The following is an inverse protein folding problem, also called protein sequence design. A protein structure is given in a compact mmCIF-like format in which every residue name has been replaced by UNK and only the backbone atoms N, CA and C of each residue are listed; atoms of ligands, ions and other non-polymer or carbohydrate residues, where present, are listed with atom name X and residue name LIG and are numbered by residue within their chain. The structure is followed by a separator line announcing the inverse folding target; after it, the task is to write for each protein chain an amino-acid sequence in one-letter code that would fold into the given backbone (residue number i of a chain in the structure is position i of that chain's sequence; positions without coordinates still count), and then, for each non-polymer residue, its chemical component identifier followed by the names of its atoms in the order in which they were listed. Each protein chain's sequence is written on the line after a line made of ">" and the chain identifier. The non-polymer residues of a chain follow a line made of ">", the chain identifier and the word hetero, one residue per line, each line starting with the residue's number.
data_IF_054317344262
#
_entry.id   IF_054317344262
#
_cell.length_a   1.000
_cell.length_b   1.000
_cell.length_c   1.000
_cell.angle_alpha   90.00
_cell.angle_beta   90.00
_cell.angle_gamma   90.00
#
_symmetry.space_group_name_H-M   'P 1'
#
loop_
_entity.id
_entity.type
_entity.pdbx_description
1 polymer ?
#
# COMPACT_ATOMS: atom_id res chain seq x y z
N UNK A 1 12.08 -18.99 5.38
CA UNK A 1 12.10 -17.64 4.96
C UNK A 1 12.98 -16.41 4.72
N UNK A 2 13.14 -15.51 3.64
CA UNK A 2 14.28 -14.77 3.31
C UNK A 2 14.01 -13.46 4.02
N UNK A 3 15.17 -13.49 4.66
CA UNK A 3 15.59 -12.21 5.57
C UNK A 3 15.42 -10.81 4.73
N UNK A 4 14.74 -9.87 5.28
CA UNK A 4 14.44 -8.24 4.65
C UNK A 4 13.47 -7.76 5.79
N UNK A 5 14.37 -6.94 6.29
CA UNK A 5 13.68 -6.03 7.41
C UNK A 5 12.77 -5.03 6.85
N UNK A 6 12.97 -4.44 5.59
CA UNK A 6 11.52 -3.74 5.17
C UNK A 6 11.11 -4.58 3.77
N UNK A 7 9.83 -3.97 3.54
CA UNK A 7 9.08 -4.45 2.35
C UNK A 7 8.34 -3.65 1.96
N UNK A 8 8.41 -2.61 0.52
CA UNK A 8 7.22 -1.94 0.17
C UNK A 8 6.23 -2.65 -1.05
N UNK A 9 5.40 -2.67 -1.11
CA UNK A 9 4.29 -3.12 -1.34
C UNK A 9 3.56 -1.79 -2.82
N UNK A 10 3.74 -1.78 -3.83
CA UNK A 10 3.44 -0.60 -4.51
C UNK A 10 2.39 -1.66 -5.51
N UNK A 11 0.42 -0.75 -4.72
CA UNK A 11 -0.73 -0.87 -5.63
C UNK A 11 -0.23 -1.24 -6.72
N UNK A 12 -0.95 -1.62 -7.99
CA UNK A 12 -0.86 -1.98 -9.50
C UNK A 12 -2.08 -2.77 -9.81
N UNK A 13 -1.91 -2.54 -11.23
CA UNK A 13 -3.10 -3.51 -11.97
C UNK A 13 -2.30 -3.50 -13.31
N UNK A 14 -2.60 -4.95 -14.00
CA UNK A 14 -2.43 -4.98 -15.69
C UNK A 14 -2.50 -3.82 -16.48
N UNK A 15 -3.67 -3.14 -16.09
CA UNK A 15 -3.73 -2.18 -17.51
C UNK A 15 -2.91 -0.61 -17.14
N UNK A 16 -2.17 -0.68 -16.07
CA UNK A 16 -1.97 0.37 -15.55
C UNK A 16 0.10 -0.05 -15.52
N UNK A 17 0.66 -0.49 -16.55
CA UNK A 17 1.67 -1.06 -16.09
C UNK A 17 2.94 0.26 -16.78
N UNK A 18 2.40 0.81 -17.78
CA UNK A 18 3.23 2.04 -17.78
C UNK A 18 3.54 3.04 -16.74
N UNK A 19 2.75 3.12 -14.86
CA UNK A 19 2.74 3.72 -13.91
C UNK A 19 3.90 3.38 -13.40
N UNK A 20 3.87 1.82 -13.16
CA UNK A 20 5.09 0.88 -12.44
C UNK A 20 6.65 1.32 -12.94
N UNK A 21 6.69 0.88 -14.62
CA UNK A 21 7.80 1.55 -15.51
C UNK A 21 8.04 2.56 -15.00
N UNK A 22 7.85 3.44 -15.30
CA UNK A 22 7.88 5.08 -14.81
C UNK A 22 8.50 5.17 -13.22
N UNK A 23 7.64 4.83 -12.23
CA UNK A 23 8.35 4.59 -10.82
C UNK A 23 9.34 4.31 -10.98
N UNK A 24 9.59 3.05 -11.62
CA UNK A 24 10.89 2.36 -11.87
C UNK A 24 12.00 3.23 -11.90
N UNK A 25 11.84 3.64 -13.44
CA UNK A 25 12.74 4.69 -14.10
C UNK A 25 13.34 6.25 -13.45
N UNK A 26 12.51 6.04 -12.12
CA UNK A 26 12.32 7.17 -11.32
C UNK A 26 12.84 7.15 -10.49
N UNK A 27 11.72 7.71 -9.02
CA UNK A 27 12.33 7.43 -7.94
C UNK A 27 12.82 6.24 -7.39
N UNK A 28 12.32 4.96 -7.53
CA UNK A 28 12.76 3.65 -7.01
C UNK A 28 14.42 3.49 -7.60
N UNK A 29 14.35 3.98 -8.18
CA UNK A 29 16.13 3.71 -8.16
C UNK A 29 17.11 4.65 -6.80
N UNK A 30 16.36 5.70 -6.68
CA UNK A 30 16.67 6.11 -5.71
C UNK A 30 16.70 5.90 -3.83
N UNK A 31 15.79 4.63 -4.04
CA UNK A 31 15.02 4.28 -2.50
C UNK A 31 16.61 3.60 -2.09
N UNK A 32 16.47 3.12 -0.72
CA UNK A 32 17.69 2.80 0.01
C UNK A 32 17.19 0.97 -0.46
N UNK A 33 19.06 0.32 -0.17
CA UNK A 33 19.25 -1.08 -0.35
C UNK A 33 18.63 -1.85 0.06
N UNK A 34 18.08 -1.60 1.67
CA UNK A 34 17.78 -2.13 2.38
C UNK A 34 16.22 -2.60 2.43
N UNK A 35 15.47 -1.52 1.56
CA UNK A 35 13.59 -1.68 1.34
C UNK A 35 13.93 -2.28 -0.53
N UNK A 36 13.28 -3.72 -0.15
CA UNK A 36 12.90 -4.22 -0.96
C UNK A 36 11.42 -4.16 -1.41
N UNK A 37 10.88 -3.59 -2.85
CA UNK A 37 9.99 -3.49 -3.65
C UNK A 37 9.15 -4.64 -4.43
N UNK A 38 7.85 -4.35 -4.56
CA UNK A 38 7.06 -5.39 -5.73
C UNK A 38 6.01 -4.45 -5.66
N UNK A 39 5.94 -4.27 -7.26
CA UNK A 39 3.99 -4.02 -7.67
C UNK A 39 3.69 -5.33 -7.58
N UNK A 40 2.48 -4.95 -6.68
CA UNK A 40 1.06 -6.07 -7.25
C UNK A 40 -0.10 -6.06 -7.68
N UNK A 41 0.04 -6.75 -8.47
CA UNK A 41 -0.89 -6.97 -9.58
C UNK A 41 -1.47 -8.54 -9.42
N UNK A 42 -3.14 -8.05 -9.63
CA UNK A 42 -4.32 -9.51 -9.58
C UNK A 42 -3.81 -10.41 -10.64
N UNK A 43 -4.25 -11.61 -10.41
CA UNK A 43 -3.78 -12.39 -11.64
C UNK A 43 -4.53 -13.91 -11.20
N UNK A 44 -6.00 -13.45 -11.74
CA UNK A 44 -6.94 -15.40 -11.32
C UNK A 44 -6.59 -16.25 -11.90
N UNK A 45 -5.55 -15.74 -12.86
CA UNK A 45 -5.11 -17.41 -13.75
C UNK A 45 -4.06 -18.29 -13.10
N UNK A 46 -3.23 -17.40 -12.15
CA UNK A 46 -2.69 -18.13 -11.20
C UNK A 46 -2.93 -19.57 -10.81
N UNK A 47 -2.04 -20.38 -10.72
CA UNK A 47 -2.27 -21.63 -10.38
C UNK A 47 -1.68 -22.01 -9.02
N UNK A 48 -1.15 -21.03 -8.36
CA UNK A 48 -0.39 -20.24 -6.93
C UNK A 48 -1.23 -19.66 -6.08
N UNK A 49 -1.57 -19.15 -4.85
CA UNK A 49 -1.99 -18.34 -4.17
C UNK A 49 -1.31 -17.01 -4.73
N UNK A 50 0.21 -16.95 -5.15
CA UNK A 50 1.03 -15.69 -4.81
C UNK A 50 2.36 -16.50 -6.36
N UNK A 51 3.25 -15.53 -6.59
CA UNK A 51 3.94 -15.26 -7.30
C UNK A 51 4.56 -14.33 -7.68
N UNK A 52 6.08 -14.21 -6.97
CA UNK A 52 6.77 -13.15 -6.72
C UNK A 52 8.41 -13.43 -8.10
N UNK A 53 7.87 -12.85 -9.00
CA UNK A 53 8.82 -12.07 -9.75
C UNK A 53 9.69 -11.11 -9.52
N UNK A 54 11.17 -11.45 -9.14
CA UNK A 54 12.46 -10.91 -8.62
C UNK A 54 13.17 -9.94 -9.67
N UNK A 55 12.84 -10.52 -11.00
CA UNK A 55 13.47 -9.68 -11.88
C UNK A 55 12.99 -8.71 -12.60
N UNK A 56 11.47 -8.41 -12.97
CA UNK A 56 10.62 -7.39 -12.77
C UNK A 56 10.10 -6.84 -11.35
N UNK A 57 10.51 -7.16 -10.43
CA UNK A 57 9.84 -6.57 -9.11
C UNK A 57 8.28 -6.70 -9.40
N UNK A 58 7.76 -7.73 -9.25
CA UNK A 58 6.30 -7.85 -9.72
C UNK A 58 5.92 -9.36 -8.52
N UNK A 59 4.91 -8.75 -7.55
CA UNK A 59 4.26 -9.67 -6.72
C UNK A 59 2.95 -9.93 -7.92
N UNK A 60 2.56 -11.39 -8.17
CA UNK A 60 1.41 -11.54 -8.60
C UNK A 60 0.39 -12.48 -7.51
N UNK A 61 -0.96 -12.32 -7.13
CA UNK A 61 -1.56 -12.73 -6.33
C UNK A 61 -3.03 -13.18 -7.03
N UNK A 62 -3.44 -14.46 -6.39
CA UNK A 62 -4.82 -14.68 -7.16
C UNK A 62 -5.92 -14.44 -6.84
N UNK A 63 -6.26 -12.97 -7.13
CA UNK A 63 -7.42 -12.43 -7.13
C UNK A 63 -7.75 -11.45 -8.29
N UNK A 64 -9.07 -11.09 -8.56
CA UNK A 64 -9.20 -9.81 -9.56
C UNK A 64 -8.73 -8.48 -9.66
N UNK A 65 -8.21 -7.94 -10.50
CA UNK A 65 -7.30 -7.54 -10.80
C UNK A 65 -8.10 -5.88 -10.97
N UNK A 66 -9.03 -5.52 -10.58
CA UNK A 66 -10.19 -4.72 -10.52
C UNK A 66 -9.85 -3.87 -9.10
N UNK A 67 -11.07 -2.65 -9.51
CA UNK A 67 -10.53 -1.46 -8.32
C UNK A 67 -11.50 -1.87 -7.25
N UNK A 68 -12.50 -2.36 -7.47
CA UNK A 68 -13.44 -3.42 -5.91
C UNK A 68 -12.32 -4.34 -5.32
N UNK A 69 -11.62 -5.08 -5.62
CA UNK A 69 -11.21 -6.07 -5.64
C UNK A 69 -9.55 -5.72 -4.37
N UNK A 70 -9.78 -4.37 -4.86
CA UNK A 70 -7.93 -3.33 -4.23
C UNK A 70 -8.16 -3.92 -2.42
N UNK A 71 -9.19 -4.03 -1.51
CA UNK A 71 -9.01 -4.87 -0.33
C UNK A 71 -8.73 -6.45 -0.23
N UNK A 72 -9.13 -7.18 -1.47
CA UNK A 72 -8.69 -8.72 -1.57
C UNK A 72 -7.03 -8.14 -1.90
N UNK A 73 -6.94 -8.01 -2.91
CA UNK A 73 -5.36 -7.88 -3.40
C UNK A 73 -4.30 -7.10 -2.59
N UNK A 74 -4.45 -6.54 -1.86
CA UNK A 74 -3.44 -5.94 -0.71
C UNK A 74 -3.75 -7.12 0.51
N UNK A 75 -4.00 -7.42 0.97
CA UNK A 75 -4.55 -8.69 2.44
C UNK A 75 -4.13 -9.87 1.63
N UNK A 76 -4.13 -10.36 0.09
CA UNK A 76 -3.18 -11.43 -0.32
C UNK A 76 -1.94 -10.96 -0.57
N UNK A 77 -1.42 -9.97 -1.23
CA UNK A 77 0.08 -9.79 -0.85
C UNK A 77 0.46 -9.91 0.23
N UNK A 78 0.23 -9.49 1.52
CA UNK A 78 0.58 -8.95 2.66
C UNK A 78 0.89 -11.08 2.78
N UNK A 79 -0.28 -11.53 2.71
CA UNK A 79 -0.19 -13.14 3.21
C UNK A 79 1.32 -13.77 2.64
N UNK A 80 1.53 -13.05 1.04
CA UNK A 80 2.79 -13.50 0.32
C UNK A 80 3.77 -13.47 1.02
N UNK A 81 3.84 -11.80 1.51
CA UNK A 81 4.93 -11.10 1.75
C UNK A 81 5.13 -12.02 3.66
N UNK A 82 4.12 -12.31 4.25
CA UNK A 82 4.82 -12.92 5.66
C UNK A 82 4.78 -14.42 5.32
N UNK A 83 4.29 -14.62 4.38
CA UNK A 83 4.92 -16.31 4.16
C UNK A 83 5.92 -17.21 3.31
N UNK A 84 6.91 -15.82 3.17
CA UNK A 84 8.03 -15.55 2.28
C UNK A 84 9.29 -15.04 2.82
N UNK A 85 8.95 -13.90 3.85
CA UNK A 85 9.91 -12.90 4.22
C UNK A 85 10.11 -13.26 5.85
N UNK A 86 11.12 -12.87 6.31
CA UNK A 86 10.96 -12.27 7.94
C UNK A 86 11.30 -10.97 7.50
N UNK A 87 10.53 -10.54 7.79
CA UNK A 87 11.07 -8.51 7.94
C UNK A 87 10.11 -7.94 9.21
N UNK A 88 10.51 -6.40 9.50
CA UNK A 88 10.38 -6.00 10.57
C UNK A 88 8.63 -4.69 10.05
N UNK A 89 8.86 -4.26 9.20
CA UNK A 89 7.74 -3.46 8.60
C UNK A 89 7.59 -3.24 7.39
N UNK A 90 5.90 -3.65 6.81
CA UNK A 90 5.85 -3.79 5.63
C UNK A 90 5.55 -2.15 5.09
N UNK A 91 5.54 -1.53 3.86
CA UNK A 91 5.42 -0.14 3.90
C UNK A 91 4.14 -0.36 2.51
N UNK A 92 3.49 0.36 2.59
CA UNK A 92 2.49 0.18 1.13
C UNK A 92 2.35 1.75 0.50
N UNK A 93 2.27 1.83 -0.83
CA UNK A 93 1.91 3.02 -2.00
C UNK A 93 1.01 2.63 -3.05
N UNK A 94 0.64 3.77 -3.41
CA UNK A 94 -0.10 2.89 -5.09
C UNK A 94 0.81 3.48 -6.40
N UNK A 95 0.52 3.18 -7.41
CA UNK A 95 1.16 3.37 -8.54
C UNK A 95 1.29 4.83 -8.98
N UNK A 96 0.44 5.64 -8.74
CA UNK A 96 0.52 6.78 -9.16
C UNK A 96 0.96 7.75 -8.60
N UNK A 97 1.68 7.63 -7.00
CA UNK A 97 2.55 7.88 -6.46
C UNK A 97 4.07 8.29 -6.64
N UNK A 98 3.90 9.54 -6.66
CA UNK A 98 5.93 10.01 -7.34
C UNK A 98 6.20 10.62 -6.00
N UNK A 99 7.63 10.12 -5.26
CA UNK A 99 8.05 10.61 -4.65
C UNK A 99 9.28 11.84 -4.78
N UNK A 100 8.57 12.93 -4.04
CA UNK A 100 9.24 14.07 -4.14
C UNK A 100 10.05 14.74 -3.48
N UNK A 101 10.61 13.94 -2.52
CA UNK A 101 12.11 14.01 -1.62
C UNK A 101 12.34 12.69 -0.92
N UNK A 102 13.54 12.60 -2.17
CA UNK A 102 14.19 11.22 -2.02
C UNK A 102 14.88 10.65 -0.72
N UNK A 103 15.54 11.21 0.17
CA UNK A 103 15.40 10.89 1.83
C UNK A 103 14.28 10.66 2.46
N UNK A 104 13.32 10.38 2.00
CA UNK A 104 12.11 9.86 3.15
C UNK A 104 12.06 8.51 3.65
N UNK A 105 12.39 7.46 2.67
CA UNK A 105 12.87 6.25 2.49
C UNK A 105 14.20 5.84 3.85
N UNK A 106 14.95 6.89 3.70
CA UNK A 106 16.51 6.85 4.48
C UNK A 106 15.94 7.21 6.29
N UNK A 107 15.24 8.05 5.74
CA UNK A 107 14.65 8.86 7.16
C UNK A 107 13.33 7.74 7.83
N UNK A 108 12.57 7.63 7.37
CA UNK A 108 11.59 6.39 7.88
C UNK A 108 11.98 5.51 8.28
N UNK A 109 12.72 4.45 7.93
CA UNK A 109 13.65 3.62 7.90
C UNK A 109 14.76 3.03 9.05
N UNK A 110 15.36 4.63 9.64
CA UNK A 110 15.75 4.80 10.41
C UNK A 110 14.97 5.05 12.10
N UNK A 111 14.03 5.98 11.46
CA UNK A 111 13.07 6.25 12.37
C UNK A 111 12.42 5.13 13.21
N UNK A 112 11.57 4.75 12.88
CA UNK A 112 10.11 4.09 12.87
C UNK A 112 11.45 2.87 14.01
N UNK A 113 12.48 1.60 13.86
CA UNK A 113 13.26 0.84 14.09
C UNK A 113 13.23 1.51 15.64
N UNK A 114 13.50 3.01 15.92
CA UNK A 114 14.29 3.36 17.39
C UNK A 114 13.32 4.24 17.88
N UNK A 115 12.15 4.33 17.41
CA UNK A 115 11.33 4.74 18.36
C UNK A 115 11.05 4.17 19.56
N UNK A 116 10.64 4.37 20.78
CA UNK A 116 10.05 4.50 21.78
C UNK A 116 8.30 4.78 22.22
N UNK A 117 7.58 4.49 22.60
CA UNK A 117 7.30 3.12 21.65
C UNK A 117 6.93 2.68 20.27
N UNK A 118 7.54 1.40 19.60
CA UNK A 118 7.44 1.39 18.86
C UNK A 118 5.99 1.17 18.06
N UNK A 119 5.20 2.40 17.08
CA UNK A 119 4.68 2.16 16.06
C UNK A 119 4.73 1.21 15.48
N UNK A 120 3.36 0.48 15.36
CA UNK A 120 2.78 -0.87 15.09
C UNK A 120 2.11 0.12 13.38
N UNK A 121 1.53 1.00 13.37
CA UNK A 121 0.72 1.51 12.01
C UNK A 121 0.65 2.95 12.16
N UNK A 122 1.08 3.82 10.83
CA UNK A 122 1.36 5.28 10.34
C UNK A 122 1.25 5.24 9.08
N UNK A 123 1.22 6.67 8.82
CA UNK A 123 0.90 7.76 7.25
C UNK A 123 0.28 8.56 7.68
N UNK A 124 -0.70 9.22 6.72
CA UNK A 124 -1.41 9.96 6.61
C UNK A 124 -2.84 9.58 7.37
N UNK A 125 -2.95 9.94 8.72
CA UNK A 125 -4.05 9.69 9.76
C UNK A 125 -5.28 10.29 9.12
N UNK A 126 -6.40 9.69 8.83
CA UNK A 126 -7.81 10.05 8.95
C UNK A 126 -8.84 9.51 10.08
N UNK A 127 -9.36 10.55 10.51
CA UNK A 127 -10.36 10.36 12.15
C UNK A 127 -11.58 10.61 11.65
N UNK A 128 -12.14 9.14 11.89
CA UNK A 128 -13.70 8.77 10.94
C UNK A 128 -14.27 9.44 12.64
N UNK A 129 -14.40 10.20 13.02
CA UNK A 129 -15.26 10.74 14.43
C UNK A 129 -16.83 10.12 14.46
N UNK A 130 -17.68 10.04 13.62
CA UNK A 130 -19.09 9.72 13.21
C UNK A 130 -19.49 8.79 12.03
N UNK A 131 -19.48 7.98 11.93
CA UNK A 131 -20.40 7.65 11.03
C UNK A 131 -20.88 8.42 10.09
N UNK A 132 -20.56 7.83 8.89
CA UNK A 132 -21.10 8.50 7.73
C UNK A 132 -21.18 7.54 5.95
N UNK A 133 -21.49 7.84 5.00
CA UNK A 133 -21.90 7.48 3.99
C UNK A 133 -20.76 7.98 2.76
N UNK A 134 -19.81 7.25 2.76
CA UNK A 134 -19.02 7.98 1.85
C UNK A 134 -19.40 8.29 0.07
N UNK A 135 -18.59 9.50 -0.37
CA UNK A 135 -19.41 9.80 -1.73
C UNK A 135 -18.26 9.57 -2.66
N UNK A 136 -17.31 8.73 -2.56
CA UNK A 136 -16.32 8.23 -2.85
C UNK A 136 -16.92 7.54 -4.70
N UNK A 137 -17.69 6.80 -4.87
CA UNK A 137 -18.88 6.78 -5.86
C UNK A 137 -18.49 7.60 -6.87
N UNK A 138 -18.13 9.15 -6.71
CA UNK A 138 -18.73 10.53 -7.45
C UNK A 138 -16.78 9.78 -8.19
N UNK A 139 -16.25 9.82 -7.61
CA UNK A 139 -14.77 9.54 -8.28
C UNK A 139 -14.52 8.08 -8.90
N UNK A 140 -14.93 7.03 -8.14
CA UNK A 140 -15.01 5.56 -8.51
C UNK A 140 -16.10 5.18 -8.78
N UNK A 141 -16.49 5.48 -9.79
CA UNK A 141 -18.36 4.67 -10.01
C UNK A 141 -18.43 3.05 -10.06
N UNK A 142 -17.57 2.25 -10.29
CA UNK A 142 -17.42 1.08 -9.50
C UNK A 142 -18.22 0.66 -8.55
N UNK A 143 -17.61 1.89 -7.58
CA UNK A 143 -17.82 2.07 -5.74
C UNK A 143 -19.62 1.54 -5.56
N UNK A 144 -19.94 1.34 -4.78
CA UNK A 144 -20.82 1.21 -4.32
C UNK A 144 -21.77 3.02 -3.52
N UNK A 145 -22.80 3.42 -4.06
CA UNK A 145 -23.78 4.71 -4.00
C UNK A 145 -23.49 4.70 -2.28
N UNK A 146 -23.82 3.77 -1.61
CA UNK A 146 -24.34 3.93 -0.08
C UNK A 146 -23.17 3.09 0.83
N UNK A 147 -22.03 3.61 0.15
CA UNK A 147 -20.90 2.64 1.62
C UNK A 147 -21.12 3.45 3.15
N UNK A 148 -21.39 2.66 3.84
CA UNK A 148 -21.64 3.60 5.35
C UNK A 148 -19.57 3.31 5.81
N UNK A 149 -19.25 4.11 6.54
CA UNK A 149 -17.74 4.09 7.01
C UNK A 149 -18.38 4.95 8.12
N UNK A 150 -17.69 3.93 9.47
CA UNK A 150 -18.09 3.55 10.63
C UNK A 150 -16.85 3.84 11.60
N UNK A 151 -16.98 4.43 12.69
CA UNK A 151 -15.80 5.03 13.72
C UNK A 151 -14.74 4.52 13.90
N UNK A 152 -13.77 5.12 13.00
CA UNK A 152 -11.94 4.42 13.15
C UNK A 152 -10.79 5.86 12.99
N UNK A 153 -9.90 5.14 13.57
CA UNK A 153 -8.60 6.26 12.35
C UNK A 153 -7.54 5.02 11.60
N UNK A 154 -7.81 5.52 10.77
CA UNK A 154 -6.89 4.68 9.09
C UNK A 154 -5.79 5.92 8.86
N UNK A 155 -4.87 5.00 8.02
CA UNK A 155 -4.52 5.91 7.36
C UNK A 155 -4.27 5.84 5.81
N UNK A 156 -4.39 7.27 5.37
CA UNK A 156 -4.66 7.48 3.69
C UNK A 156 -3.13 6.27 2.73
N UNK A 157 -4.19 5.99 1.91
CA UNK A 157 -3.72 4.93 0.75
C UNK A 157 -2.09 5.35 0.69
N UNK A 158 -2.20 6.61 -0.29
CA UNK A 158 -1.28 7.48 -0.85
C UNK A 158 0.22 6.74 -0.02
N UNK A 159 0.37 6.42 1.27
CA UNK A 159 1.78 5.79 1.91
C UNK A 159 0.81 5.17 3.21
N UNK A 160 1.13 4.26 3.68
CA UNK A 160 1.30 4.19 5.27
C UNK A 160 2.51 2.78 5.25
N UNK A 161 2.55 2.40 6.60
CA UNK A 161 3.26 1.59 6.50
C UNK A 161 2.60 0.30 8.19
N UNK A 162 2.98 -0.76 8.31
CA UNK A 162 2.53 -1.65 9.32
C UNK A 162 3.44 -2.46 9.90
N UNK A 163 4.09 -2.87 10.95
CA UNK A 163 4.84 -3.98 11.90
C UNK A 163 4.02 -5.31 11.26
N UNK A 164 5.25 -6.46 11.22
CA UNK A 164 4.81 -7.65 10.86
C UNK A 164 3.53 -8.06 11.95
N UNK A 165 3.60 -7.90 12.95
CA UNK A 165 2.53 -8.18 13.86
C UNK A 165 1.50 -7.42 13.43
N UNK A 166 1.57 -6.38 13.08
CA UNK A 166 0.25 -5.64 12.58
C UNK A 166 -0.68 -6.23 11.31
N UNK A 167 0.24 -6.57 10.47
CA UNK A 167 0.30 -7.09 8.71
C UNK A 167 -0.34 -8.95 9.38
N UNK A 168 0.20 -9.30 10.80
CA UNK A 168 -0.32 -10.89 10.76
C UNK A 168 -2.08 -10.77 11.33
N UNK A 169 -1.92 -9.93 11.91
CA UNK A 169 -3.24 -9.08 12.77
C UNK A 169 -4.25 -9.05 11.72
N UNK A 170 -3.85 -8.79 10.88
CA UNK A 170 -4.92 -8.47 9.95
C UNK A 170 -5.41 -9.73 8.51
N UNK A 171 -4.17 -10.15 8.45
CA UNK A 171 -4.29 -11.59 7.68
C UNK A 171 -4.89 -12.49 8.25
N UNK A 172 -5.14 -12.28 9.35
CA UNK A 172 -6.44 -13.57 10.74
C UNK A 172 -7.76 -12.72 10.79
N UNK A 173 -8.07 -11.41 9.74
CA UNK A 173 -9.34 -10.70 9.60
C UNK A 173 -9.32 -11.07 8.25
N UNK A 174 -8.54 -11.37 7.32
CA UNK A 174 -8.89 -11.14 5.85
C UNK A 174 -10.34 -11.50 4.98
N UNK A 175 -11.10 -12.65 5.72
CA UNK A 175 -12.58 -13.01 5.31
C UNK A 175 -13.39 -11.51 5.55
N UNK A 176 -13.19 -10.63 6.40
CA UNK A 176 -13.88 -9.77 6.52
C UNK A 176 -13.00 -7.92 5.81
N UNK A 177 -11.71 -8.16 5.53
CA UNK A 177 -11.55 -7.42 4.41
C UNK A 177 -11.79 -7.59 3.22
N UNK A 178 -12.10 -9.03 2.92
CA UNK A 178 -12.46 -9.13 1.59
C UNK A 178 -14.32 -8.54 1.34
N UNK A 179 -14.36 -8.52 1.76
CA UNK A 179 -15.97 -7.68 1.65
C UNK A 179 -16.13 -6.28 2.14
N UNK A 180 -14.72 -5.54 1.78
CA UNK A 180 -14.85 -3.97 1.62
C UNK A 180 -14.66 -3.60 0.66
N UNK A 181 -14.67 -2.16 0.36
CA UNK A 181 -14.14 -1.41 -0.79
C UNK A 181 -13.24 -0.35 -0.38
N UNK A 182 -13.44 -0.18 0.24
CA UNK A 182 -12.11 0.92 0.54
C UNK A 182 -11.00 0.55 1.17
N UNK A 183 -9.76 0.26 0.47
CA UNK A 183 -8.77 -0.31 0.91
C UNK A 183 -8.27 0.13 2.34
N UNK A 184 -7.62 1.22 2.08
CA UNK A 184 -7.46 2.16 3.00
C UNK A 184 -8.01 1.74 4.53
N UNK A 185 -9.31 2.47 4.49
CA UNK A 185 -9.81 2.38 5.35
C UNK A 185 -10.38 1.11 5.71
N UNK A 186 -10.43 0.47 5.13
CA UNK A 186 -10.95 -1.30 5.52
C UNK A 186 -9.40 -2.02 6.24
N UNK A 187 -8.43 -1.57 6.03
CA UNK A 187 -7.18 -1.94 7.36
C UNK A 187 -7.06 -0.91 8.40
N UNK A 188 -7.34 -0.14 7.84
CA UNK A 188 -7.58 0.89 9.63
C UNK A 188 -8.78 0.21 10.25
N UNK A 189 -9.78 -0.26 9.41
CA UNK A 189 -11.17 -0.50 10.48
C UNK A 189 -11.01 -1.85 10.86
N UNK A 190 -9.96 -3.10 10.18
CA UNK A 190 -10.39 -4.24 10.54
C UNK A 190 -8.92 -4.75 11.57
N UNK A 191 -8.13 -3.26 11.62
CA UNK A 191 -6.88 -3.31 12.68
C UNK A 191 -7.16 -3.30 14.17
N UNK A 192 -6.51 -4.02 15.09
CA UNK A 192 -6.68 -3.75 16.50
C UNK A 192 -6.59 -2.76 16.69
N UNK A 193 -7.13 -2.23 18.00
CA UNK A 193 -7.19 -0.93 18.37
C UNK A 193 -5.50 -1.09 18.99
N UNK A 194 -5.09 -2.22 19.53
CA UNK A 194 -3.97 -2.22 20.24
C UNK A 194 -2.68 -1.72 19.68
N UNK A 195 -3.04 -1.88 17.95
CA UNK A 195 -2.10 -1.57 17.10
C UNK A 195 -2.35 0.22 16.56
N UNK A 196 -3.00 0.45 17.20
CA UNK A 196 -3.69 1.96 16.89
C UNK A 196 -3.34 2.62 17.85
N UNK A 197 -2.93 2.35 19.37
CA UNK A 197 -2.59 3.46 20.04
C UNK A 197 -1.69 4.24 20.17
N UNK A 198 -0.45 3.83 19.24
CA UNK A 198 0.77 4.97 19.21
C UNK A 198 0.77 4.89 17.55
N UNK A 199 -0.29 5.49 16.89
CA UNK A 199 0.07 5.90 15.31
C UNK A 199 1.08 7.12 15.14
N UNK A 200 1.99 6.67 14.31
CA UNK A 200 2.72 7.90 13.81
C UNK A 200 1.87 8.69 12.27
N UNK A 201 1.56 9.62 12.44
CA UNK A 201 1.46 10.69 11.70
C UNK A 201 2.54 11.02 10.93
N UNK A 202 2.14 11.25 9.74
CA UNK A 202 2.61 11.03 8.54
C UNK A 202 2.42 12.12 7.75
N UNK A 203 2.52 13.43 7.19
CA UNK A 203 2.43 14.76 6.53
C UNK A 203 2.61 13.93 5.13
N UNK A 204 2.20 12.61 4.63
CA UNK A 204 2.46 12.32 3.35
C UNK A 204 2.24 13.16 2.36
N UNK A 205 1.53 14.42 1.70
CA UNK A 205 2.08 15.44 1.17
C UNK A 205 2.65 16.18 0.67
N UNK A 206 3.54 16.25 2.07
CA UNK A 206 5.09 16.66 1.97
C UNK A 206 5.97 15.80 1.29
N UNK A 207 5.98 15.12 1.02
CA UNK A 207 6.65 13.66 0.21
C UNK A 207 6.35 13.31 -0.87
N UNK A 208 4.63 12.98 -1.31
CA UNK A 208 4.41 12.65 -2.39
C UNK A 208 3.59 13.36 -3.25
N UNK A 209 3.50 13.10 -4.06
CA UNK A 209 2.68 13.58 -5.34
C UNK A 209 2.11 12.71 -6.21
N UNK A 210 0.94 12.94 -6.39
CA UNK A 210 -0.13 12.37 -7.92
C UNK A 210 0.57 12.69 -8.89
N UNK A 211 0.31 11.24 -9.68
CA UNK A 211 0.44 11.62 -11.73
C UNK A 211 -0.64 10.69 -12.21
N UNK A 212 -0.88 11.69 -13.15
CA UNK A 212 -2.09 10.95 -13.89
C UNK A 212 -1.47 10.61 -15.03
N UNK A 213 -2.46 9.38 -15.81
CA UNK A 213 -2.03 8.99 -17.30
C UNK A 213 -1.45 10.41 -17.88
N UNK A 214 -2.69 11.06 -17.82
CA UNK A 214 -2.60 12.32 -19.04
C UNK A 214 -1.08 12.59 -18.82
N UNK A 215 0.03 12.99 -17.89
CA UNK A 215 1.22 13.40 -18.20
C UNK A 215 2.36 12.81 -18.38
N UNK A 216 1.82 11.53 -18.58
CA UNK A 216 2.87 10.18 -19.03
C UNK A 216 3.74 10.83 -20.42
N UNK A 217 3.40 11.10 -21.11
CA UNK A 217 3.63 11.75 -22.66
C UNK A 217 4.39 12.78 -22.28
N UNK A 218 4.31 14.18 -21.39
CA UNK A 218 5.26 15.27 -21.26
C UNK A 218 6.09 15.05 -20.43
N UNK A 219 6.00 13.85 -19.79
CA UNK A 219 7.75 13.09 -19.21
C UNK A 219 8.14 12.43 -20.13
N UNK A 220 7.82 11.52 -20.41
CA UNK A 220 8.71 10.98 -21.59
C UNK A 220 9.56 12.34 -22.73
N UNK A 221 8.78 13.08 -23.33
CA UNK A 221 9.15 14.32 -24.00
C UNK A 221 10.46 14.67 -23.18
N UNK A 222 10.33 15.03 -21.54
CA UNK A 222 11.13 16.00 -20.84
C UNK A 222 12.40 15.19 -20.57
N UNK A 223 12.46 13.97 -21.32
CA UNK A 223 13.58 12.75 -20.81
C UNK A 223 14.06 12.45 -19.21
N UNK A 224 12.57 12.18 -18.55
CA UNK A 224 12.49 11.91 -17.68
C UNK A 224 11.93 10.32 -17.29
N UNK A 225 11.72 9.94 -18.45
CA UNK A 225 11.63 8.39 -18.48
C UNK A 225 12.22 7.27 -19.38
#
# INVERSE_FOLDING_TARGET
>A
MIEQDFIMLIMNCKKYKQKALFQKNTWLQSIPLCLKYYHVIGDEELNTKFKFDNENEILYVNVPDDYNSLPKKVIAAYQAVYDTFSFKYLFKTDDDQILVKPKFFDNIINIIPNMNPKPHYGGFIVDVKQPYLSEYHRIHPELPKKLPLYVTKYCSGRFYFLSKSAVSNLINKREKIHNEYLEDYAIGFNLDECYKTNMLNISTNNYFTDIELSDFPKLVQENKI
#
